data_IF_479944663206
#
_entry.id   IF_479944663206
#
_cell.length_a   1.000
_cell.length_b   1.000
_cell.length_c   1.000
_cell.angle_alpha   90.00
_cell.angle_beta   90.00
_cell.angle_gamma   90.00
#
_symmetry.space_group_name_H-M   'P 1'
#
loop_
_entity.id
_entity.type
_entity.pdbx_description
1 polymer ?
#
# COMPACT_ATOMS: atom_id res chain seq x y z
N UNK A 1 -9.89 0.57 19.61
CA UNK A 1 -8.73 0.84 19.79
C UNK A 1 -8.24 2.20 19.25
N UNK A 2 -7.22 2.64 19.41
CA UNK A 2 -6.77 4.25 18.90
C UNK A 2 -6.49 3.86 17.14
N UNK A 3 -7.17 4.89 16.57
CA UNK A 3 -6.65 5.07 15.46
C UNK A 3 -5.14 5.51 14.94
N UNK A 4 -4.60 4.89 14.14
CA UNK A 4 -3.25 5.32 13.33
C UNK A 4 -3.40 6.89 13.15
N UNK A 5 -2.63 7.83 13.36
CA UNK A 5 -2.77 9.25 13.26
C UNK A 5 -3.54 10.40 14.11
N UNK A 6 -4.10 9.47 15.39
CA UNK A 6 -4.44 10.25 16.36
C UNK A 6 -4.12 10.98 16.98
N UNK A 7 -4.02 12.31 16.89
CA UNK A 7 -3.55 13.61 17.33
C UNK A 7 -3.48 13.32 19.06
N UNK A 8 -1.98 13.58 19.35
CA UNK A 8 -1.52 12.99 21.24
C UNK A 8 -3.29 14.16 22.07
N UNK A 9 -3.21 15.34 21.90
CA UNK A 9 -4.40 16.28 22.23
C UNK A 9 -5.70 15.57 22.64
N UNK A 10 -6.08 14.87 21.51
CA UNK A 10 -7.29 14.00 21.58
C UNK A 10 -6.97 12.60 22.35
N UNK A 11 -5.51 12.26 22.54
CA UNK A 11 -5.86 10.92 23.39
C UNK A 11 -6.20 11.85 25.01
N UNK A 12 -5.43 12.65 24.83
CA UNK A 12 -5.15 13.05 26.71
C UNK A 12 -6.49 13.40 27.24
N UNK A 13 -7.53 13.75 26.48
CA UNK A 13 -8.63 14.00 26.60
C UNK A 13 -9.35 12.78 26.60
N UNK A 14 -9.30 11.70 25.92
CA UNK A 14 -10.02 10.63 25.99
C UNK A 14 -9.47 9.78 27.21
N UNK A 15 -11.13 9.18 27.96
CA UNK A 15 -10.36 8.05 28.78
C UNK A 15 -10.35 6.82 28.36
N UNK A 16 -9.46 6.52 28.92
CA UNK A 16 -9.09 4.88 28.12
C UNK A 16 -10.12 3.67 29.43
N UNK A 17 -10.20 2.74 28.74
CA UNK A 17 -10.66 1.93 30.33
C UNK A 17 -9.14 0.88 31.14
N UNK A 18 -8.05 1.22 30.18
CA UNK A 18 -6.93 0.77 29.76
C UNK A 18 -5.47 1.74 30.47
N UNK A 19 -4.48 1.57 30.97
CA UNK A 19 -3.51 2.46 31.24
C UNK A 19 -2.79 2.60 30.02
N UNK A 20 -2.89 3.85 29.23
CA UNK A 20 -1.98 4.39 27.94
C UNK A 20 -1.13 4.49 28.20
N UNK A 21 -0.17 4.39 27.44
CA UNK A 21 1.71 4.11 27.62
C UNK A 21 2.17 4.88 26.51
N UNK A 22 3.21 6.16 26.73
CA UNK A 22 3.61 6.96 25.82
C UNK A 22 4.73 6.82 25.36
N UNK A 23 5.44 6.78 23.82
CA UNK A 23 6.70 6.59 24.38
C UNK A 23 7.10 7.36 22.89
N UNK A 24 8.42 7.79 23.24
CA UNK A 24 8.80 8.68 22.16
C UNK A 24 9.05 7.06 20.69
N UNK A 25 9.30 7.55 19.43
CA UNK A 25 9.65 6.97 18.47
C UNK A 25 11.24 6.95 18.63
N UNK A 26 11.98 5.64 18.33
CA UNK A 26 13.03 4.88 17.94
C UNK A 26 13.43 5.23 16.99
N UNK A 27 13.82 6.69 16.27
CA UNK A 27 14.01 5.91 15.07
C UNK A 27 15.22 5.70 14.49
N UNK A 28 16.55 5.20 15.05
CA UNK A 28 17.69 4.50 14.95
C UNK A 28 17.14 3.20 14.66
N UNK A 29 16.20 2.58 15.77
CA UNK A 29 15.71 0.69 15.66
C UNK A 29 15.20 0.84 14.67
N UNK A 30 13.96 1.53 14.22
CA UNK A 30 12.87 1.09 13.07
C UNK A 30 14.22 1.44 11.99
N UNK A 31 15.22 2.67 11.62
CA UNK A 31 16.13 2.43 10.71
C UNK A 31 16.84 0.88 10.23
N UNK A 32 16.78 0.62 11.31
CA UNK A 32 17.84 -0.62 11.54
C UNK A 32 17.39 -1.68 10.99
N UNK A 33 15.90 -1.61 11.32
CA UNK A 33 14.75 -2.81 11.66
C UNK A 33 14.54 -2.63 9.60
N UNK A 34 14.33 -1.81 9.23
CA UNK A 34 13.93 -1.61 7.59
C UNK A 34 15.73 -1.59 6.84
N UNK A 35 16.85 -1.38 7.33
CA UNK A 35 17.56 -1.82 6.62
C UNK A 35 17.61 -3.08 6.47
N UNK A 36 17.51 -4.05 7.59
CA UNK A 36 17.97 -5.75 7.51
C UNK A 36 16.45 -6.32 6.52
N UNK A 37 15.01 -5.46 6.47
CA UNK A 37 13.88 -5.93 5.52
C UNK A 37 14.67 -5.64 4.01
N UNK A 38 14.91 -4.66 4.02
CA UNK A 38 15.38 -4.34 2.21
C UNK A 38 16.83 -4.94 2.18
N UNK A 39 17.66 -5.45 2.93
CA UNK A 39 18.47 -6.61 2.73
C UNK A 39 17.97 -7.72 2.06
N UNK A 40 17.01 -8.29 3.48
CA UNK A 40 16.29 -9.47 2.78
C UNK A 40 15.70 -9.36 1.44
N UNK A 41 14.99 -8.68 1.46
CA UNK A 41 14.25 -8.32 0.36
C UNK A 41 14.95 -8.27 -1.48
N UNK A 42 16.65 -7.93 -1.29
CA UNK A 42 17.73 -7.94 -2.23
C UNK A 42 18.01 -9.51 -2.68
N UNK A 43 18.14 -9.82 -1.13
CA UNK A 43 18.17 -11.60 -1.63
C UNK A 43 17.72 -12.21 -2.60
N UNK A 44 16.22 -11.53 -2.71
CA UNK A 44 15.26 -12.33 -3.61
C UNK A 44 15.46 -11.45 -4.76
N UNK A 45 15.44 -10.46 -4.84
CA UNK A 45 14.64 -9.69 -5.95
C UNK A 45 16.55 -8.48 -6.24
N UNK A 46 16.80 -8.67 -7.69
CA UNK A 46 17.65 -7.43 -7.76
C UNK A 46 17.54 -6.29 -7.80
N UNK A 47 16.53 -5.62 -7.87
CA UNK A 47 15.95 -4.35 -8.02
C UNK A 47 14.82 -4.03 -6.70
N UNK A 48 15.82 -3.40 -5.73
CA UNK A 48 14.67 -3.19 -4.98
C UNK A 48 14.52 -1.55 -5.10
N UNK A 49 14.20 -0.64 -4.58
CA UNK A 49 13.56 0.17 -4.74
C UNK A 49 13.06 1.10 -3.54
N UNK A 50 13.80 1.45 -2.49
CA UNK A 50 13.43 2.01 -1.05
C UNK A 50 12.63 2.79 -1.22
N UNK A 51 11.32 2.89 -0.99
CA UNK A 51 10.01 4.46 -1.06
C UNK A 51 10.54 5.51 -0.04
N UNK A 52 10.16 4.06 1.46
CA UNK A 52 10.31 4.90 2.75
C UNK A 52 10.36 4.49 3.57
N UNK A 53 10.52 4.49 4.85
CA UNK A 53 11.51 4.08 6.08
C UNK A 53 10.33 2.17 6.00
N UNK A 54 9.36 1.98 5.46
CA UNK A 54 8.21 1.33 5.72
C UNK A 54 7.71 0.33 4.23
N UNK A 55 8.17 0.98 3.24
CA UNK A 55 8.10 0.63 1.78
C UNK A 55 9.05 0.49 1.02
N UNK A 56 8.95 -0.38 0.11
CA UNK A 56 9.68 -0.81 -1.01
C UNK A 56 8.71 -1.43 -2.14
N UNK A 57 9.66 -0.82 -3.57
CA UNK A 57 9.48 -1.10 -4.92
C UNK A 57 10.41 -2.15 -5.15
N UNK A 58 9.68 -3.46 -5.88
CA UNK A 58 10.75 -4.38 -6.27
C UNK A 58 10.37 -4.92 -7.58
N UNK A 59 11.60 -4.88 -8.37
CA UNK A 59 11.08 -4.90 -10.01
C UNK A 59 11.04 -6.59 -10.01
N UNK A 60 9.45 -7.24 -10.41
CA UNK A 60 8.85 -8.23 -10.24
C UNK A 60 8.91 -9.42 -12.15
N UNK A 61 9.64 -8.07 -12.94
CA UNK A 61 10.02 -8.72 -14.40
C UNK A 61 10.33 -10.11 -14.42
N UNK A 62 9.51 -10.90 -15.07
CA UNK A 62 10.29 -12.02 -15.49
C UNK A 62 9.87 -13.49 -14.29
N UNK A 63 9.46 -13.06 -13.21
CA UNK A 63 9.24 -14.23 -12.29
C UNK A 63 8.20 -14.58 -12.70
N UNK A 64 7.05 -14.16 -13.37
CA UNK A 64 6.01 -14.76 -13.83
C UNK A 64 6.31 -15.83 -14.60
N UNK A 65 7.25 -16.16 -15.23
CA UNK A 65 7.96 -17.07 -16.02
C UNK A 65 8.53 -18.19 -15.10
N UNK A 66 8.93 -17.94 -14.49
CA UNK A 66 9.42 -18.97 -13.51
C UNK A 66 8.59 -19.56 -12.17
N UNK A 67 7.19 -18.61 -11.68
CA UNK A 67 6.33 -19.26 -10.74
C UNK A 67 5.36 -17.90 -10.66
N UNK A 68 4.31 -18.61 -10.33
CA UNK A 68 2.96 -17.60 -9.60
C UNK A 68 3.38 -16.27 -8.70
N UNK A 69 3.09 -15.06 -9.33
CA UNK A 69 3.30 -13.93 -8.59
C UNK A 69 2.71 -13.85 -7.16
N UNK A 70 1.81 -14.73 -6.69
CA UNK A 70 1.24 -14.56 -5.34
C UNK A 70 2.17 -15.80 -4.45
N UNK A 71 2.35 -16.90 -5.14
CA UNK A 71 3.54 -17.79 -4.03
C UNK A 71 4.97 -17.51 -3.99
N UNK A 72 5.64 -15.96 -5.18
CA UNK A 72 6.83 -15.23 -4.95
C UNK A 72 6.57 -14.25 -4.02
N UNK A 73 5.23 -13.95 -3.44
CA UNK A 73 4.39 -12.55 -2.40
C UNK A 73 4.74 -13.61 -1.08
N UNK A 74 3.83 -14.28 -1.06
CA UNK A 74 4.57 -15.58 -0.26
C UNK A 74 5.87 -15.74 0.40
N UNK A 75 6.68 -16.22 -0.81
CA UNK A 75 8.35 -16.27 -0.08
C UNK A 75 8.58 -15.48 0.38
N UNK A 76 8.59 -14.21 -0.40
CA UNK A 76 8.79 -13.05 0.74
C UNK A 76 8.64 -12.44 1.54
N UNK A 77 7.15 -12.26 1.98
CA UNK A 77 6.68 -12.61 3.20
C UNK A 77 7.34 -13.57 4.57
N UNK A 78 7.42 -14.60 3.88
CA UNK A 78 7.88 -15.57 5.04
C UNK A 78 9.43 -15.60 5.08
N UNK A 79 10.60 -14.84 3.83
CA UNK A 79 12.06 -14.75 4.29
C UNK A 79 11.79 -13.93 5.70
N UNK A 80 10.96 -12.54 4.88
CA UNK A 80 11.16 -11.22 6.00
C UNK A 80 10.59 -11.16 7.49
N UNK A 81 9.47 -12.74 7.38
CA UNK A 81 9.13 -12.81 8.91
C UNK A 81 10.10 -13.88 9.62
N UNK A 82 11.33 -14.39 8.68
CA UNK A 82 11.74 -15.98 9.23
C UNK A 82 13.44 -15.01 9.83
N UNK A 83 13.51 -14.09 9.15
CA UNK A 83 15.12 -13.08 9.46
C UNK A 83 14.51 -11.56 10.49
N UNK A 84 13.48 -11.13 10.58
CA UNK A 84 12.83 -10.07 11.19
C UNK A 84 11.80 -10.24 12.31
N UNK A 85 11.08 -11.13 12.31
CA UNK A 85 9.66 -11.10 13.15
C UNK A 85 8.65 -10.28 12.49
N UNK A 86 8.99 -9.69 11.63
CA UNK A 86 7.94 -8.60 11.44
C UNK A 86 7.16 -9.13 9.77
N UNK A 87 5.84 -8.93 9.96
CA UNK A 87 5.00 -9.12 8.84
C UNK A 87 4.75 -8.04 7.50
N UNK A 88 4.79 -8.19 6.58
CA UNK A 88 4.78 -7.42 5.54
C UNK A 88 3.50 -7.46 4.47
N UNK A 89 2.81 -6.77 3.95
CA UNK A 89 1.80 -6.48 3.02
C UNK A 89 3.00 -6.67 1.39
N UNK A 90 2.40 -7.66 0.49
CA UNK A 90 3.15 -7.51 -1.01
C UNK A 90 1.65 -7.62 -1.69
N UNK A 91 1.74 -6.49 -2.65
CA UNK A 91 0.84 -6.13 -4.00
C UNK A 91 1.77 -6.27 -5.28
N UNK A 92 1.14 -6.70 -6.31
CA UNK A 92 1.66 -6.98 -7.83
C UNK A 92 0.77 -6.38 -8.23
N UNK A 93 1.73 -5.18 -9.65
CA UNK A 93 0.77 -4.33 -10.10
C UNK A 93 1.55 -3.96 -11.28
N UNK A 94 1.16 -3.91 -12.52
CA UNK A 94 1.62 -3.47 -13.69
C UNK A 94 2.45 -1.82 -13.70
N UNK A 95 2.13 -1.38 -12.72
CA UNK A 95 2.65 0.44 -12.18
C UNK A 95 2.63 0.04 -10.76
N UNK A 96 3.16 0.84 -10.37
CA UNK A 96 3.68 1.19 -9.06
C UNK A 96 1.91 1.87 -8.20
N UNK A 97 1.46 1.98 -9.16
CA UNK A 97 0.19 2.73 -8.36
C UNK A 97 -0.60 1.59 -7.92
N UNK A 98 -1.19 0.75 -9.17
CA UNK A 98 -1.46 -0.57 -9.33
C UNK A 98 -1.07 -1.40 -8.14
N UNK A 99 -0.03 -1.39 -7.79
CA UNK A 99 1.17 -2.72 -6.85
C UNK A 99 0.74 -1.98 -5.51
N UNK A 100 0.38 -0.83 -5.81
CA UNK A 100 -0.39 -0.01 -3.57
C UNK A 100 -1.53 -0.63 -3.64
N UNK A 101 -2.45 -0.16 -4.74
CA UNK A 101 -3.74 -0.80 -4.75
C UNK A 101 -4.11 -2.33 -4.78
N UNK A 102 -3.07 -3.23 -4.86
CA UNK A 102 -2.92 -5.03 -4.81
C UNK A 102 -2.79 -4.67 -3.27
N UNK A 103 -1.43 -4.29 -2.92
CA UNK A 103 -0.93 -4.22 -1.48
C UNK A 103 -2.10 -3.76 -0.63
N UNK A 104 -2.87 -2.33 -0.71
CA UNK A 104 -4.14 -1.92 -0.01
C UNK A 104 -4.84 -3.13 0.54
N UNK A 105 -5.61 -3.85 -0.82
CA UNK A 105 -6.79 -5.09 -0.59
C UNK A 105 -5.91 -6.36 0.14
N UNK A 106 -4.47 -6.42 0.02
CA UNK A 106 -3.78 -7.81 0.43
C UNK A 106 -4.14 -7.21 1.76
N UNK A 107 -4.21 -6.19 2.35
CA UNK A 107 -3.89 -6.19 4.23
C UNK A 107 -5.96 -5.83 4.55
N UNK A 108 -6.47 -5.29 4.14
CA UNK A 108 -7.86 -5.09 4.04
C UNK A 108 -8.41 -6.12 3.84
N UNK A 109 -8.51 -7.63 3.17
CA UNK A 109 -9.11 -8.38 2.72
C UNK A 109 -8.54 -9.87 2.94
N UNK A 110 -8.89 -10.38 4.85
CA UNK A 110 -7.74 -11.35 4.97
C UNK A 110 -7.98 -12.47 4.30
N UNK A 111 -8.77 -12.68 3.26
CA UNK A 111 -8.60 -13.96 2.33
C UNK A 111 -7.64 -13.75 1.54
N UNK A 112 -6.82 -12.53 1.04
CA UNK A 112 -5.74 -12.97 0.25
C UNK A 112 -4.68 -12.91 1.54
N UNK A 113 -4.20 -12.96 2.65
CA UNK A 113 -3.26 -14.05 3.45
C UNK A 113 -2.48 -12.75 3.64
N UNK A 114 -2.68 -11.30 3.07
CA UNK A 114 -1.31 -10.34 2.33
C UNK A 114 -0.86 -10.42 1.18
N UNK A 115 -0.72 -10.92 0.33
CA UNK A 115 -0.76 -11.04 -0.79
C UNK A 115 -1.75 -10.69 -2.00
N UNK A 116 -1.74 -10.20 -3.16
CA UNK A 116 -2.41 -9.97 -3.97
C UNK A 116 -1.70 -9.18 -5.42
N UNK A 117 -1.87 -10.52 -6.18
CA UNK A 117 -1.54 -10.18 -7.42
C UNK A 117 -2.63 -9.44 -8.43
N UNK A 118 -2.47 -7.87 -9.08
CA UNK A 118 -3.26 -7.59 -10.44
C UNK A 118 -2.26 -8.44 -11.79
N UNK A 119 -2.59 -9.34 -12.20
CA UNK A 119 -2.28 -9.73 -13.79
C UNK A 119 -2.78 -8.58 -14.96
N UNK A 120 -2.12 -8.31 -15.93
CA UNK A 120 -2.56 -7.61 -16.89
C UNK A 120 -3.52 -8.79 -18.14
N UNK A 121 -3.53 -10.38 -17.43
CA UNK A 121 -4.26 -11.21 -17.75
C UNK A 121 -5.46 -11.10 -17.41
N UNK A 122 -5.87 -10.87 -15.82
CA UNK A 122 -6.73 -10.32 -15.43
C UNK A 122 -7.55 -9.25 -14.97
N UNK A 123 -7.76 -8.70 -16.31
CA UNK A 123 -8.57 -7.25 -16.35
C UNK A 123 -9.59 -7.05 -15.12
N UNK A 124 -10.64 -8.10 -15.87
CA UNK A 124 -11.59 -8.03 -14.67
C UNK A 124 -11.55 -8.04 -12.71
N UNK A 125 -10.13 -9.17 -12.56
CA UNK A 125 -10.15 -8.74 -11.16
C UNK A 125 -9.37 -7.59 -10.69
N UNK A 126 -8.78 -6.45 -11.80
CA UNK A 126 -8.35 -5.71 -11.06
C UNK A 126 -9.70 -4.59 -11.31
N UNK A 127 -10.28 -4.86 -12.07
CA UNK A 127 -11.63 -3.75 -12.13
C UNK A 127 -12.07 -3.83 -10.96
N UNK A 128 -12.83 -4.73 -10.43
CA UNK A 128 -13.20 -5.45 -9.53
C UNK A 128 -12.84 -4.92 -8.22
N UNK A 129 -11.40 -5.05 -7.78
CA UNK A 129 -10.74 -4.55 -6.76
C UNK A 129 -11.06 -3.13 -6.39
N UNK A 130 -10.54 -1.81 -7.88
CA UNK A 130 -10.46 -0.65 -7.97
C UNK A 130 -12.42 0.20 -7.83
N UNK A 131 -12.95 -1.08 -7.94
CA UNK A 131 -14.40 -0.50 -8.09
C UNK A 131 -14.86 -0.79 -6.45
N UNK A 132 -13.89 -1.13 -5.39
CA UNK A 132 -14.53 -1.50 -3.96
C UNK A 132 -13.21 -0.55 -3.47
N UNK A 133 -12.55 -0.25 -3.94
CA UNK A 133 -11.06 0.55 -3.52
C UNK A 133 -11.81 1.93 -3.05
N UNK A 134 -12.18 2.47 -1.90
CA UNK A 134 -11.74 4.22 -2.08
C UNK A 134 -11.18 4.63 -2.16
N UNK A 135 -11.43 6.16 -2.94
CA UNK A 135 -10.37 6.88 -3.60
C UNK A 135 -9.89 7.46 -2.68
N UNK A 136 -9.89 7.53 -1.55
CA UNK A 136 -9.02 8.06 -0.95
C UNK A 136 -7.58 6.75 0.03
N UNK A 137 -7.79 5.94 -0.24
CA UNK A 137 -6.83 4.83 -0.09
C UNK A 137 -6.12 4.82 -1.82
N UNK A 138 -6.36 5.64 -2.46
CA UNK A 138 -5.34 5.46 -3.52
C UNK A 138 -3.61 6.46 -3.26
N UNK A 139 -2.91 5.63 -3.67
CA UNK A 139 -1.69 6.06 -3.22
C UNK A 139 -1.29 7.81 -3.98
N UNK A 140 -1.07 8.26 -3.56
CA UNK A 140 -0.63 9.86 -3.56
C UNK A 140 -2.13 10.66 -3.47
N UNK A 141 -3.79 10.20 -3.16
CA UNK A 141 -5.08 10.67 -2.56
C UNK A 141 -4.66 11.23 -1.32
N UNK A 142 -4.37 12.29 -0.78
CA UNK A 142 -4.73 12.99 0.55
C UNK A 142 -5.89 13.33 0.66
N UNK A 143 -6.45 13.86 1.83
CA UNK A 143 -7.90 14.02 2.40
C UNK A 143 -8.40 15.00 1.75
N UNK A 144 -7.53 15.95 1.13
CA UNK A 144 -7.75 17.78 0.13
C UNK A 144 -8.35 17.09 -0.71
N UNK A 145 -7.91 16.02 -1.63
CA UNK A 145 -8.04 15.59 -2.55
C UNK A 145 -9.30 14.54 -2.86
N UNK A 146 -9.54 14.15 -1.78
CA UNK A 146 -10.64 12.65 -1.54
C UNK A 146 -12.19 14.03 -1.53
N UNK A 147 -11.66 14.93 -0.38
CA UNK A 147 -12.91 15.96 -0.51
C UNK A 147 -13.61 15.89 -1.59
N UNK A 148 -12.53 16.75 -2.53
CA UNK A 148 -12.67 17.23 -4.09
C UNK A 148 -13.39 16.44 -4.78
N UNK A 149 -12.54 15.13 -4.47
CA UNK A 149 -12.91 13.81 -5.55
C UNK A 149 -14.61 13.95 -5.28
N UNK A 150 -14.60 13.62 -4.00
CA UNK A 150 -15.92 13.17 -3.31
C UNK A 150 -17.36 13.96 -3.86
N UNK A 151 -16.86 15.52 -3.44
CA UNK A 151 -17.89 16.72 -4.22
C UNK A 151 -18.53 16.66 -6.11
N UNK A 152 -17.08 15.60 -6.41
CA UNK A 152 -17.66 15.61 -8.03
C UNK A 152 -18.17 14.48 -8.17
N UNK A 153 -18.69 13.50 -7.21
CA UNK A 153 -19.11 12.32 -7.37
C UNK A 153 -18.05 10.77 -7.19
N UNK A 154 -17.11 11.24 -7.69
CA UNK A 154 -15.80 10.52 -7.54
C UNK A 154 -15.80 9.95 -6.31
N UNK A 155 -15.86 8.57 -6.16
CA UNK A 155 -15.62 8.02 -4.80
C UNK A 155 -15.01 6.69 -5.05
N UNK A 156 -14.20 6.43 -5.92
CA UNK A 156 -13.85 4.71 -5.85
C UNK A 156 -12.52 5.00 -6.98
N UNK A 157 -11.47 3.76 -7.10
CA UNK A 157 -10.13 3.75 -7.80
C UNK A 157 -10.91 4.16 -9.26
N UNK A 158 -11.92 2.79 -9.72
CA UNK A 158 -12.54 2.39 -10.68
C UNK A 158 -13.02 4.34 -11.47
N UNK A 159 -13.81 4.80 -10.49
CA UNK A 159 -14.63 6.02 -10.97
C UNK A 159 -13.17 6.98 -11.70
N UNK A 160 -12.41 7.13 -10.57
CA UNK A 160 -11.10 7.98 -11.38
C UNK A 160 -10.54 7.43 -12.08
N UNK A 161 -10.21 6.30 -12.55
CA UNK A 161 -9.60 5.86 -13.71
C UNK A 161 -10.44 5.95 -14.89
N UNK A 162 -11.66 6.08 -14.95
CA UNK A 162 -12.51 6.38 -15.96
C UNK A 162 -12.42 7.82 -16.15
N UNK A 163 -12.33 8.91 -15.26
CA UNK A 163 -12.54 10.04 -15.41
C UNK A 163 -11.68 10.07 -16.96
N UNK A 164 -11.85 11.68 -17.46
CA UNK A 164 -11.12 12.25 -18.63
C UNK A 164 -9.93 12.95 -17.47
N UNK A 165 -8.98 12.49 -18.05
CA UNK A 165 -7.21 13.04 -17.54
C UNK A 165 -7.63 14.49 -18.18
N UNK A 166 -7.88 15.13 -19.30
CA UNK A 166 -7.80 16.48 -19.02
C UNK A 166 -8.61 16.91 -17.96
N UNK A 167 -9.53 16.92 -17.64
CA UNK A 167 -10.64 17.23 -16.40
C UNK A 167 -9.93 16.96 -14.89
N UNK A 168 -8.99 15.54 -14.77
CA UNK A 168 -8.66 15.94 -13.67
C UNK A 168 -7.29 16.94 -13.69
N UNK A 169 -6.62 16.85 -14.50
CA UNK A 169 -5.13 17.63 -14.87
C UNK A 169 -5.65 19.10 -14.63
N UNK A 170 -7.15 19.56 -15.54
CA UNK A 170 -7.13 21.12 -15.01
C UNK A 170 -7.70 21.19 -13.69
N UNK A 171 -8.47 20.44 -13.17
CA UNK A 171 -9.31 20.56 -11.94
C UNK A 171 -8.24 20.16 -10.20
N UNK A 172 -7.24 19.40 -10.66
CA UNK A 172 -6.18 18.83 -10.23
C UNK A 172 -4.92 19.58 -10.18
N UNK A 173 -4.00 18.34 -10.55
CA UNK A 173 -2.88 18.43 -10.74
C UNK A 173 -2.51 17.13 -12.19
N UNK A 174 -0.79 17.59 -12.70
CA UNK A 174 -0.46 16.29 -13.34
C UNK A 174 0.01 14.88 -12.53
N UNK A 175 0.37 15.48 -11.50
CA UNK A 175 0.69 13.82 -10.74
C UNK A 175 -0.65 13.33 -10.18
N UNK A 176 -2.12 13.79 -10.41
CA UNK A 176 -3.31 12.87 -10.21
C UNK A 176 -3.64 12.64 -11.28
N UNK A 177 -3.86 13.15 -12.50
CA UNK A 177 -3.68 13.09 -14.12
C UNK A 177 -3.18 11.54 -14.37
N UNK A 178 -1.70 11.72 -14.11
CA UNK A 178 -1.13 10.33 -14.39
C UNK A 178 -1.23 8.72 -13.28
#
# INVERSE_FOLDING_TARGET
GIKMGTPWFQLKEAQFPEKLYVFSSNYELYASLSNRVVALLEELSPRVEQYSIDECFLDARGIGHCMDLEDFGRQLRGHVLSGTGLTIGVGFGATKTLAKSAQWASKEWPQFRGVLALSPDNPRRTAKLLSLQPVEEIWGVGNRIAKKLHVMGITTALQLSLTNPTFIRKNFNVVLER
#
